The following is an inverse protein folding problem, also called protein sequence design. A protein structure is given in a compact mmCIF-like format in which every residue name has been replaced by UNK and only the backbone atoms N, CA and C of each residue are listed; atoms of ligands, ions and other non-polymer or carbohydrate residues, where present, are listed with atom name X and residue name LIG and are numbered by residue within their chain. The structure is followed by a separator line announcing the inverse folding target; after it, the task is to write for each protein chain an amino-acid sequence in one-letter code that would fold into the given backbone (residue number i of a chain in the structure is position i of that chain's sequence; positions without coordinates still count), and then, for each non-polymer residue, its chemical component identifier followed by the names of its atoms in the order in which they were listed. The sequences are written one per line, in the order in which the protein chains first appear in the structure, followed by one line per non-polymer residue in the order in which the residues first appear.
data_IF_667665386591
#
_entry.id   IF_667665386591
#
_cell.length_a   1.000
_cell.length_b   1.000
_cell.length_c   1.000
_cell.angle_alpha   90.00
_cell.angle_beta   90.00
_cell.angle_gamma   90.00
#
_symmetry.space_group_name_H-M   'P 1'
#
loop_
_entity.id
_entity.type
_entity.pdbx_description
1 polymer ?
#
# COMPACT_ATOMS: atom_id res chain seq x y z
N UNK A 1 -23.21 21.52 50.62
CA UNK A 1 -24.29 22.68 50.34
C UNK A 1 -25.29 21.32 51.25
N UNK A 2 -26.52 22.58 50.84
CA UNK A 2 -27.36 21.90 51.80
C UNK A 2 -28.52 20.92 50.63
N UNK A 3 -29.31 20.09 51.52
CA UNK A 3 -29.90 19.18 50.56
C UNK A 3 -31.59 19.76 50.80
N UNK A 4 -32.41 19.20 50.08
CA UNK A 4 -33.70 19.60 50.01
C UNK A 4 -34.14 19.10 51.60
N UNK A 5 -33.82 18.07 51.79
CA UNK A 5 -34.04 17.47 53.78
C UNK A 5 -33.35 18.41 54.41
N UNK A 6 -32.54 19.03 54.15
CA UNK A 6 -31.98 20.13 55.16
C UNK A 6 -32.27 21.02 55.45
N UNK A 7 -33.29 21.62 54.39
CA UNK A 7 -34.18 23.12 54.18
C UNK A 7 -35.77 22.83 54.68
N UNK A 8 -36.36 21.01 54.20
CA UNK A 8 -37.37 20.70 55.23
C UNK A 8 -37.24 20.78 56.60
N UNK A 9 -35.99 20.02 57.02
CA UNK A 9 -35.66 20.21 58.29
C UNK A 9 -35.62 21.30 59.39
N UNK A 10 -35.56 22.24 58.67
CA UNK A 10 -34.73 23.26 59.00
C UNK A 10 -35.61 24.21 59.87
N UNK A 11 -34.95 24.17 61.25
CA UNK A 11 -36.07 25.13 62.81
C UNK A 11 -35.22 26.14 62.98
N UNK A 12 -35.86 27.87 62.91
CA UNK A 12 -35.88 28.86 63.39
C UNK A 12 -36.32 29.01 64.62
N UNK A 13 -35.16 29.77 65.28
CA UNK A 13 -35.71 30.25 66.41
C UNK A 13 -37.10 31.29 66.55
N UNK A 14 -38.08 31.07 66.97
CA UNK A 14 -39.07 31.81 67.60
C UNK A 14 -38.22 33.37 68.01
N UNK A 15 -38.65 34.33 67.51
CA UNK A 15 -38.38 35.56 67.76
C UNK A 15 -40.40 36.51 68.75
N UNK A 16 -39.96 37.16 69.68
CA UNK A 16 -41.48 37.36 70.48
C UNK A 16 -41.27 38.88 70.20
N UNK A 17 -40.91 39.51 69.40
CA UNK A 17 -41.60 40.96 68.72
C UNK A 17 -40.52 40.79 67.07
N UNK A 18 -41.11 41.58 66.77
CA UNK A 18 -40.96 41.74 64.65
C UNK A 18 -40.25 40.69 64.33
N UNK A 19 -40.80 39.50 64.47
CA UNK A 19 -40.37 38.35 63.64
C UNK A 19 -40.93 38.28 62.66
N UNK A 20 -40.47 37.39 61.59
CA UNK A 20 -41.42 36.59 60.16
C UNK A 20 -42.08 36.13 60.49
N UNK A 21 -43.76 36.08 60.21
CA UNK A 21 -44.74 35.39 59.97
C UNK A 21 -44.47 33.52 59.86
N UNK A 22 -44.33 32.47 60.73
CA UNK A 22 -44.23 30.95 60.64
C UNK A 22 -44.50 30.76 59.54
N UNK A 23 -46.02 30.72 59.08
CA UNK A 23 -46.93 30.15 58.27
C UNK A 23 -46.37 30.65 56.61
N UNK A 24 -46.04 32.03 56.74
CA UNK A 24 -45.86 32.65 54.96
C UNK A 24 -44.34 32.00 55.00
N UNK A 25 -43.09 31.98 56.42
CA UNK A 25 -41.74 31.22 56.18
C UNK A 25 -41.95 29.64 55.90
N UNK A 26 -43.03 28.67 56.09
CA UNK A 26 -42.98 27.49 56.12
C UNK A 26 -43.30 27.39 54.70
N UNK A 27 -44.62 28.00 53.92
CA UNK A 27 -44.98 28.07 52.64
C UNK A 27 -44.14 28.57 51.84
N UNK A 28 -43.21 29.25 51.66
CA UNK A 28 -41.78 29.39 51.02
C UNK A 28 -41.01 28.72 51.12
N UNK A 29 -40.44 28.17 51.88
CA UNK A 29 -40.07 26.68 52.58
C UNK A 29 -40.17 25.56 51.67
N UNK A 30 -41.31 25.82 51.60
CA UNK A 30 -42.07 24.31 51.16
C UNK A 30 -41.69 24.67 49.63
N UNK A 31 -42.14 25.81 48.88
CA UNK A 31 -41.82 25.62 47.49
C UNK A 31 -40.04 25.49 46.74
N UNK A 32 -39.35 26.41 47.88
CA UNK A 32 -37.67 26.25 47.61
C UNK A 32 -37.77 24.73 47.86
N UNK A 33 -38.30 24.12 48.33
CA UNK A 33 -37.59 22.40 48.71
C UNK A 33 -38.29 21.78 47.78
N UNK A 34 -39.43 22.17 47.10
CA UNK A 34 -40.08 21.45 45.96
C UNK A 34 -38.89 22.00 44.23
N UNK A 35 -38.54 23.08 44.10
CA UNK A 35 -38.13 23.39 43.39
C UNK A 35 -36.09 23.26 43.01
N UNK A 36 -35.98 22.98 44.62
CA UNK A 36 -34.45 22.79 44.87
C UNK A 36 -34.23 21.33 44.84
N UNK A 37 -35.52 19.99 45.17
CA UNK A 37 -35.43 18.86 44.66
C UNK A 37 -35.10 18.23 42.87
N UNK A 38 -35.87 19.50 42.32
CA UNK A 38 -36.14 19.61 41.06
C UNK A 38 -35.04 19.83 40.50
N UNK A 39 -34.40 20.91 41.03
CA UNK A 39 -32.69 21.52 40.43
C UNK A 39 -31.59 20.41 40.82
N UNK A 40 -32.11 19.34 41.85
CA UNK A 40 -30.89 18.83 42.01
C UNK A 40 -30.54 17.41 41.39
N UNK A 41 -32.23 16.95 41.41
CA UNK A 41 -32.26 15.93 40.03
C UNK A 41 -32.11 16.30 38.60
N UNK A 42 -32.11 17.25 37.86
CA UNK A 42 -31.66 17.48 36.83
C UNK A 42 -30.33 18.16 36.61
N UNK A 43 -29.85 17.81 37.53
CA UNK A 43 -28.13 17.90 37.92
C UNK A 43 -27.63 16.88 38.21
N UNK A 44 -28.11 16.38 38.63
CA UNK A 44 -27.63 14.63 38.58
C UNK A 44 -27.92 13.59 36.85
N UNK A 45 -29.03 14.20 36.50
CA UNK A 45 -29.28 13.92 35.36
C UNK A 45 -28.50 14.29 34.22
N UNK A 46 -27.72 15.80 34.35
CA UNK A 46 -27.03 16.15 33.51
C UNK A 46 -25.80 15.61 33.35
N UNK A 47 -25.12 15.64 35.46
CA UNK A 47 -24.20 15.23 35.32
C UNK A 47 -24.12 13.64 34.48
N UNK A 48 -24.79 12.84 34.44
CA UNK A 48 -24.77 11.61 34.28
C UNK A 48 -24.97 11.32 32.38
N UNK A 49 -25.70 12.26 31.93
CA UNK A 49 -25.42 12.71 30.61
C UNK A 49 -24.23 13.16 30.09
N UNK A 50 -23.31 14.06 31.23
CA UNK A 50 -22.04 14.50 30.74
C UNK A 50 -21.21 13.15 30.22
N UNK A 51 -21.23 12.27 31.54
CA UNK A 51 -20.23 11.44 31.79
C UNK A 51 -20.25 10.73 30.65
N UNK A 52 -21.85 10.45 30.03
CA UNK A 52 -21.82 8.92 28.97
C UNK A 52 -21.33 9.61 27.63
N UNK A 53 -21.65 11.37 27.56
CA UNK A 53 -21.22 11.85 26.74
C UNK A 53 -19.86 11.83 25.82
N UNK A 54 -19.02 12.32 27.21
CA UNK A 54 -17.90 11.92 27.45
C UNK A 54 -16.99 10.62 27.27
N UNK A 55 -17.59 9.71 27.70
CA UNK A 55 -17.37 7.82 27.46
C UNK A 55 -16.92 7.30 26.24
N UNK A 56 -18.72 8.11 25.26
CA UNK A 56 -18.24 8.03 23.65
C UNK A 56 -17.50 8.36 23.12
N UNK A 57 -17.61 9.71 23.91
CA UNK A 57 -16.20 10.54 23.06
C UNK A 57 -14.98 10.07 22.62
N UNK A 58 -14.10 9.45 24.04
CA UNK A 58 -13.52 8.95 24.34
C UNK A 58 -13.53 7.57 23.64
N UNK A 59 -14.43 6.98 23.37
CA UNK A 59 -14.48 5.79 22.39
C UNK A 59 -13.72 6.32 20.81
N UNK A 60 -14.93 7.29 20.44
CA UNK A 60 -14.71 7.97 19.03
C UNK A 60 -13.52 8.00 18.57
N UNK A 61 -12.86 8.87 19.79
CA UNK A 61 -11.46 9.20 19.41
C UNK A 61 -10.58 7.88 19.20
N UNK A 62 -10.50 7.13 19.65
CA UNK A 62 -10.01 5.95 20.23
C UNK A 62 -9.91 5.47 18.34
N UNK A 63 -11.46 5.28 17.85
CA UNK A 63 -11.59 4.68 17.23
C UNK A 63 -11.26 5.13 15.31
N UNK A 64 -11.06 6.47 15.62
CA UNK A 64 -10.77 7.67 14.80
C UNK A 64 -8.95 7.28 14.63
N UNK A 65 -8.32 7.46 16.01
CA UNK A 65 -6.64 6.91 15.93
C UNK A 65 -6.43 6.14 15.10
N UNK A 66 -7.42 4.62 15.42
CA UNK A 66 -7.23 3.09 14.59
C UNK A 66 -7.20 3.26 13.45
N UNK A 67 -8.48 4.27 13.02
CA UNK A 67 -8.88 4.01 11.61
C UNK A 67 -7.42 4.94 10.48
N UNK A 68 -7.32 5.99 11.53
CA UNK A 68 -6.40 6.99 10.75
C UNK A 68 -4.48 6.63 10.63
N UNK A 69 -4.56 5.58 11.77
CA UNK A 69 -3.29 4.77 12.01
C UNK A 69 -3.76 3.40 10.59
N UNK A 70 -4.63 2.33 10.27
CA UNK A 70 -4.71 1.81 9.82
C UNK A 70 -4.79 2.09 7.85
N UNK A 71 -5.17 3.55 7.70
CA UNK A 71 -5.48 4.23 6.93
C UNK A 71 -3.28 4.58 5.99
N UNK A 72 -3.16 5.06 7.16
CA UNK A 72 -1.40 5.38 6.83
C UNK A 72 -0.57 4.14 6.62
N UNK A 73 -0.71 3.15 7.30
CA UNK A 73 -0.57 1.71 7.29
C UNK A 73 -0.91 0.91 5.67
N UNK A 74 -2.08 1.27 5.15
CA UNK A 74 -2.46 0.78 3.56
C UNK A 74 -1.89 1.83 2.71
N UNK A 75 -1.56 3.03 2.61
CA UNK A 75 -0.73 4.00 2.03
C UNK A 75 0.05 3.30 1.88
N UNK A 76 1.28 3.13 3.24
CA UNK A 76 2.16 2.58 2.98
C UNK A 76 2.56 1.49 2.20
N UNK A 77 1.90 0.17 2.48
CA UNK A 77 2.15 -0.86 2.13
C UNK A 77 1.94 -1.00 0.22
N UNK A 78 0.76 0.20 -0.08
CA UNK A 78 0.43 0.42 -1.65
C UNK A 78 1.38 0.99 -1.91
N UNK A 79 2.38 2.16 -1.46
CA UNK A 79 3.37 2.34 -1.80
C UNK A 79 4.35 2.10 -2.17
N UNK A 80 4.82 0.58 -1.30
CA UNK A 80 5.80 -0.34 -1.13
C UNK A 80 5.70 -1.50 -2.31
N UNK A 81 4.17 -1.85 -2.48
CA UNK A 81 3.71 -2.67 -3.36
C UNK A 81 4.33 -1.99 -4.88
N UNK A 82 3.85 -0.78 -5.15
CA UNK A 82 4.57 -0.10 -6.55
C UNK A 82 5.37 0.20 -6.41
N UNK A 83 6.31 0.30 -5.50
CA UNK A 83 7.91 0.52 -5.60
C UNK A 83 8.45 -0.83 -6.01
N UNK A 84 8.10 -1.93 -5.42
CA UNK A 84 8.51 -3.38 -5.64
C UNK A 84 8.28 -3.45 -7.33
N UNK A 85 6.94 -3.32 -7.68
CA UNK A 85 6.51 -4.41 -8.71
C UNK A 85 7.73 -2.85 -9.94
N UNK A 86 7.83 -1.47 -9.42
CA UNK A 86 8.88 -0.73 -10.62
C UNK A 86 10.43 -1.09 -10.71
N UNK A 87 10.80 -1.47 -9.16
CA UNK A 87 12.18 -2.30 -9.55
C UNK A 87 12.49 -3.65 -10.13
N UNK A 88 11.33 -4.43 -9.96
CA UNK A 88 11.05 -6.01 -10.84
C UNK A 88 11.03 -5.57 -12.02
N UNK A 89 10.14 -4.47 -12.55
CA UNK A 89 10.02 -4.12 -14.12
C UNK A 89 11.24 -3.68 -14.59
N UNK A 90 12.05 -3.04 -13.72
CA UNK A 90 13.64 -2.23 -14.27
C UNK A 90 14.02 -3.10 -14.56
N UNK A 91 14.58 -4.16 -13.56
CA UNK A 91 15.48 -5.66 -13.56
C UNK A 91 14.49 -6.60 -14.62
N UNK A 92 13.79 -6.85 -14.96
CA UNK A 92 12.98 -7.63 -16.51
C UNK A 92 13.33 -7.01 -17.55
N UNK A 93 13.23 -5.56 -17.42
CA UNK A 93 13.66 -4.72 -18.53
C UNK A 93 15.51 -4.66 -18.95
N UNK A 94 16.14 -4.73 -17.77
CA UNK A 94 17.22 -4.78 -18.06
C UNK A 94 17.90 -6.11 -18.55
N UNK A 95 17.74 -7.00 -17.89
CA UNK A 95 17.71 -8.23 -17.91
C UNK A 95 17.56 -9.10 -19.40
N UNK A 96 16.58 -8.56 -19.84
CA UNK A 96 15.78 -8.94 -21.41
C UNK A 96 16.68 -7.87 -22.53
N UNK A 97 16.56 -6.52 -22.13
CA UNK A 97 18.11 -5.94 -22.96
C UNK A 97 19.36 -6.58 -22.82
N UNK A 98 20.13 -6.93 -21.81
CA UNK A 98 21.19 -7.70 -21.39
C UNK A 98 21.05 -9.19 -22.81
N UNK A 99 20.12 -10.04 -22.51
CA UNK A 99 20.05 -11.09 -22.96
C UNK A 99 19.92 -10.80 -24.64
N UNK A 100 19.36 -10.20 -24.79
CA UNK A 100 19.14 -9.74 -26.33
C UNK A 100 20.01 -9.55 -26.99
N UNK A 101 20.93 -8.72 -25.75
CA UNK A 101 22.15 -7.89 -26.95
C UNK A 101 22.97 -8.85 -27.12
N UNK A 102 23.14 -9.77 -25.99
CA UNK A 102 24.25 -10.78 -25.90
C UNK A 102 23.99 -11.91 -27.25
N UNK A 103 22.44 -12.33 -27.09
CA UNK A 103 21.99 -12.86 -28.37
C UNK A 103 22.64 -12.34 -29.72
N UNK A 104 22.37 -11.04 -29.89
CA UNK A 104 22.62 -10.25 -31.35
C UNK A 104 24.16 -10.80 -31.56
N UNK A 105 24.96 -10.58 -30.58
CA UNK A 105 26.65 -10.70 -30.83
C UNK A 105 26.96 -11.95 -30.81
N UNK A 106 26.22 -13.01 -30.17
CA UNK A 106 26.72 -14.80 -30.61
C UNK A 106 26.14 -15.07 -32.54
N UNK A 107 25.18 -14.09 -32.82
CA UNK A 107 24.48 -14.59 -33.93
C UNK A 107 25.39 -13.78 -35.26
N UNK A 108 25.96 -12.25 -34.64
CA UNK A 108 26.93 -11.25 -35.26
C UNK A 108 28.40 -12.39 -35.80
N UNK A 109 28.60 -13.15 -34.48
CA UNK A 109 30.05 -13.76 -34.65
C UNK A 109 29.76 -15.53 -35.59
N UNK A 110 28.68 -15.72 -35.30
CA UNK A 110 28.18 -17.12 -36.49
C UNK A 110 28.39 -16.87 -37.37
N UNK A 111 27.46 -15.62 -37.67
CA UNK A 111 27.36 -15.36 -39.75
C UNK A 111 28.94 -15.56 -39.77
N UNK A 112 29.79 -14.55 -38.99
CA UNK A 112 31.14 -14.29 -39.89
C UNK A 112 31.94 -15.53 -40.01
N UNK A 113 32.18 -16.48 -38.39
CA UNK A 113 31.80 -17.96 -38.99
C UNK A 113 31.67 -18.90 -40.31
N UNK A 114 30.36 -18.56 -40.87
CA UNK A 114 29.41 -19.37 -41.47
C UNK A 114 30.19 -18.71 -42.96
N UNK A 115 30.08 -17.67 -43.21
CA UNK A 115 30.77 -16.79 -44.01
C UNK A 115 32.25 -17.46 -44.81
N UNK A 116 33.10 -17.83 -43.40
CA UNK A 116 34.48 -17.47 -43.11
C UNK A 116 34.43 -19.40 -44.17
N UNK A 117 33.62 -20.00 -43.79
CA UNK A 117 33.05 -21.47 -44.10
C UNK A 117 32.89 -21.57 -45.61
N UNK A 118 31.97 -20.54 -45.58
CA UNK A 118 31.10 -21.00 -47.43
C UNK A 118 32.86 -20.18 -48.32
N UNK A 119 33.12 -19.55 -47.64
CA UNK A 119 34.65 -19.23 -48.85
C UNK A 119 35.53 -19.89 -49.05
N UNK A 120 35.96 -21.13 -47.56
CA UNK A 120 36.64 -21.93 -48.06
C UNK A 120 36.19 -23.31 -48.51
N UNK A 121 34.81 -23.42 -48.24
CA UNK A 121 34.35 -24.62 -49.46
C UNK A 121 34.51 -24.16 -50.88
N UNK A 122 33.76 -22.80 -50.88
CA UNK A 122 34.45 -22.42 -52.61
C UNK A 122 35.37 -22.28 -53.19
N UNK A 123 36.59 -22.26 -52.09
CA UNK A 123 38.20 -22.51 -52.67
C UNK A 123 38.06 -23.71 -52.94
N UNK A 124 38.03 -24.32 -51.78
CA UNK A 124 38.06 -26.08 -52.34
C UNK A 124 37.42 -26.86 -53.63
N UNK A 125 36.23 -26.26 -53.50
CA UNK A 125 35.26 -26.57 -55.00
C UNK A 125 36.44 -26.17 -55.91
N UNK A 126 36.95 -25.29 -56.43
CA UNK A 126 37.29 -24.44 -57.14
C UNK A 126 38.32 -25.58 -57.44
N UNK A 127 39.35 -25.75 -56.41
CA UNK A 127 40.37 -26.35 -56.61
C UNK A 127 39.67 -27.43 -56.93
N UNK A 128 39.05 -28.48 -56.71
CA UNK A 128 38.91 -29.69 -57.20
C UNK A 128 38.30 -30.15 -58.66
N UNK A 129 37.87 -28.94 -59.02
CA UNK A 129 36.80 -28.80 -60.42
C UNK A 129 38.36 -28.37 -61.23
N UNK A 130 39.01 -27.80 -60.80
CA UNK A 130 40.27 -27.42 -61.76
C UNK A 130 41.44 -28.91 -61.96
N UNK A 131 41.45 -29.57 -60.91
CA UNK A 131 42.18 -31.20 -60.54
C UNK A 131 41.15 -32.12 -61.62
N UNK A 132 39.80 -32.05 -61.41
CA UNK A 132 38.84 -32.69 -61.93
C UNK A 132 39.00 -31.99 -63.72
N UNK A 133 39.41 -31.58 -64.26
CA UNK A 133 39.66 -30.70 -65.30
C UNK A 133 40.85 -31.28 -65.85
N UNK A 134 41.36 -31.06 -65.66
CA UNK A 134 43.13 -31.85 -65.37
C UNK A 134 43.41 -33.14 -65.76
N UNK A 135 42.50 -33.63 -64.72
CA UNK A 135 42.52 -35.34 -65.03
C UNK A 135 41.79 -35.80 -66.18
N UNK A 136 40.33 -34.98 -66.50
CA UNK A 136 39.84 -35.31 -67.74
C UNK A 136 40.75 -35.00 -69.04
N UNK A 137 41.55 -34.01 -69.17
CA UNK A 137 42.02 -33.40 -70.63
C UNK A 137 43.41 -34.69 -70.37
N UNK A 138 43.75 -34.85 -68.99
CA UNK A 138 45.26 -36.11 -69.28
C UNK A 138 44.56 -37.21 -69.92
N UNK A 139 43.52 -37.81 -69.49
CA UNK A 139 42.75 -38.99 -69.83
C UNK A 139 42.49 -38.95 -71.51
N UNK A 140 42.18 -37.91 -71.90
CA UNK A 140 41.93 -37.62 -73.44
C UNK A 140 43.10 -37.85 -74.32
N UNK A 141 44.00 -37.04 -73.44
CA UNK A 141 45.04 -37.20 -74.51
C UNK A 141 46.04 -38.33 -74.91
N UNK A 142 45.71 -39.19 -73.57
CA UNK A 142 46.30 -40.52 -73.71
C UNK A 142 45.58 -42.16 -74.57
N UNK A 143 43.95 -41.12 -74.24
CA UNK A 143 43.50 -41.97 -75.60
C UNK A 143 43.74 -41.69 -76.92
N UNK A 144 43.87 -40.02 -77.65
CA UNK A 144 44.51 -39.84 -78.90
C UNK A 144 45.78 -40.42 -79.36
N UNK A 145 46.45 -40.45 -78.34
CA UNK A 145 47.71 -40.91 -78.78
C UNK A 145 47.65 -42.59 -78.70
N UNK A 146 47.10 -43.14 -77.86
CA UNK A 146 46.55 -44.82 -78.53
C UNK A 146 46.00 -44.86 -79.49
N UNK A 147 45.21 -44.22 -80.23
CA UNK A 147 43.93 -44.15 -81.38
C UNK A 147 45.54 -43.89 -82.61
N UNK A 148 46.60 -43.42 -82.38
CA UNK A 148 47.77 -42.74 -83.49
C UNK A 148 48.55 -43.50 -83.84
N UNK A 149 49.01 -45.08 -83.37
CA UNK A 149 49.08 -46.54 -83.81
C UNK A 149 48.07 -47.39 -84.53
#
# INVERSE_FOLDING_TARGET
MLTPLDIENKKFSKQMMSGYSVDEVDEFLDEITADYEKLYKESAEAKNKIEDMQEDMAKYKNIENTLNNTLIMAQTAADDVKNLAKQQAEAILNEAQANAKQAVAELEQDIVMKQKELEELQKQFDVYKAKMESLLISQLELLKDVNKD
#
